data_IF_380256269888
#
_entry.id   IF_380256269888
#
_cell.length_a   1.000
_cell.length_b   1.000
_cell.length_c   1.000
_cell.angle_alpha   90.00
_cell.angle_beta   90.00
_cell.angle_gamma   90.00
#
_symmetry.space_group_name_H-M   'P 1'
#
loop_
_entity.id
_entity.type
_entity.pdbx_description
1 polymer ?
#
# COMPACT_ATOMS: atom_id res chain seq x y z
N UNK A 1 -25.10 -52.20 0.35
CA UNK A 1 -24.94 -50.80 -0.82
C UNK A 1 -25.57 -49.77 0.02
N UNK A 2 -24.14 -49.04 0.42
CA UNK A 2 -23.82 -47.39 0.69
C UNK A 2 -23.04 -46.75 0.58
N UNK A 3 -22.87 -46.56 -0.88
CA UNK A 3 -21.48 -46.17 -1.45
C UNK A 3 -21.78 -44.50 -1.72
N UNK A 4 -22.97 -43.80 -1.49
CA UNK A 4 -22.88 -42.78 -2.16
C UNK A 4 -23.28 -41.56 -0.84
N UNK A 5 -22.51 -40.74 -1.02
CA UNK A 5 -21.73 -39.60 -0.32
C UNK A 5 -23.42 -38.94 0.08
N UNK A 6 -23.93 -37.95 1.37
CA UNK A 6 -24.98 -37.94 1.51
C UNK A 6 -25.42 -36.88 0.27
N UNK A 7 -26.85 -36.60 -0.47
CA UNK A 7 -27.19 -35.41 -1.34
C UNK A 7 -26.79 -34.37 -1.23
N UNK A 8 -27.22 -33.87 0.39
CA UNK A 8 -26.84 -32.79 0.81
C UNK A 8 -25.68 -32.22 1.07
N UNK A 9 -24.27 -32.98 1.39
CA UNK A 9 -22.72 -33.07 1.51
C UNK A 9 -22.72 -32.51 0.04
N UNK A 10 -22.86 -32.64 -1.03
CA UNK A 10 -22.66 -33.24 -2.46
C UNK A 10 -22.85 -31.37 -3.21
N UNK A 11 -24.22 -31.41 -2.82
CA UNK A 11 -24.93 -30.03 -2.86
C UNK A 11 -24.29 -28.80 -2.20
N UNK A 12 -24.03 -29.06 -1.34
CA UNK A 12 -22.81 -27.78 -0.46
C UNK A 12 -21.53 -27.67 -0.68
N UNK A 13 -20.79 -28.60 -0.79
CA UNK A 13 -19.31 -28.52 -1.27
C UNK A 13 -19.00 -28.39 -2.91
N UNK A 14 -19.97 -29.31 -3.54
CA UNK A 14 -19.84 -29.22 -5.24
C UNK A 14 -20.26 -28.02 -5.74
N UNK A 15 -20.68 -27.23 -5.04
CA UNK A 15 -21.15 -25.89 -5.95
C UNK A 15 -20.34 -25.34 -6.52
N UNK A 16 -20.72 -25.46 -8.36
CA UNK A 16 -19.97 -24.52 -9.21
C UNK A 16 -19.62 -23.11 -8.41
N UNK A 17 -18.47 -22.69 -9.06
CA UNK A 17 -18.21 -21.46 -8.99
C UNK A 17 -18.60 -20.54 -9.78
N UNK A 18 -18.73 -18.99 -9.83
CA UNK A 18 -18.66 -17.94 -11.11
C UNK A 18 -17.68 -17.66 -11.67
N UNK A 19 -17.05 -17.26 -13.15
CA UNK A 19 -16.21 -16.67 -13.59
C UNK A 19 -15.67 -15.39 -12.59
N UNK A 20 -14.37 -15.44 -12.67
CA UNK A 20 -14.17 -14.29 -11.99
C UNK A 20 -13.11 -12.79 -13.15
N UNK A 21 -13.47 -11.47 -12.75
CA UNK A 21 -12.45 -10.85 -13.96
C UNK A 21 -11.44 -11.31 -14.20
N UNK A 22 -10.71 -11.24 -15.54
CA UNK A 22 -9.56 -11.84 -15.76
C UNK A 22 -8.58 -10.60 -15.70
N UNK A 23 -8.55 -9.63 -15.13
CA UNK A 23 -7.46 -8.76 -14.74
C UNK A 23 -7.23 -8.77 -13.14
N UNK A 24 -7.61 -9.82 -12.33
CA UNK A 24 -7.69 -10.27 -11.01
C UNK A 24 -6.21 -10.28 -10.36
N UNK A 25 -5.24 -10.10 -9.83
CA UNK A 25 -4.23 -10.54 -9.72
C UNK A 25 -3.83 -11.98 -8.78
N UNK A 26 -3.35 -12.76 -9.60
CA UNK A 26 -2.93 -14.07 -8.84
C UNK A 26 -2.12 -13.77 -7.87
N UNK A 27 -2.46 -14.53 -6.81
CA UNK A 27 -2.34 -14.97 -5.46
C UNK A 27 -0.75 -15.79 -5.89
N UNK A 28 0.75 -15.12 -5.12
CA UNK A 28 1.80 -15.76 -5.29
C UNK A 28 2.81 -14.87 -4.86
N UNK A 29 3.49 -15.43 -3.86
CA UNK A 29 4.64 -14.91 -3.36
C UNK A 29 5.95 -15.21 -4.03
N UNK A 30 7.05 -14.47 -3.43
CA UNK A 30 8.43 -14.27 -3.90
C UNK A 30 9.09 -15.40 -4.10
N UNK A 31 9.35 -16.25 -5.12
CA UNK A 31 9.92 -16.75 -5.48
C UNK A 31 11.76 -16.89 -5.25
N UNK A 32 12.27 -17.52 -4.23
CA UNK A 32 13.41 -17.28 -3.73
C UNK A 32 14.80 -18.05 -4.32
N UNK A 33 14.07 -19.09 -5.30
CA UNK A 33 15.28 -19.60 -6.48
C UNK A 33 15.84 -18.60 -6.98
N UNK A 34 15.40 -17.24 -7.21
CA UNK A 34 15.52 -16.59 -8.03
C UNK A 34 16.58 -15.36 -7.15
N UNK A 35 16.93 -15.83 -6.17
CA UNK A 35 17.89 -14.91 -5.51
C UNK A 35 17.45 -13.96 -4.45
N UNK A 36 18.28 -13.36 -3.64
CA UNK A 36 17.74 -12.79 -2.14
C UNK A 36 17.57 -11.15 -2.91
N UNK A 37 16.90 -10.75 -3.14
CA UNK A 37 16.24 -9.11 -3.96
C UNK A 37 15.32 -8.73 -3.13
N UNK A 38 15.62 -7.88 -2.10
CA UNK A 38 14.61 -7.21 -1.18
C UNK A 38 13.40 -6.53 -1.79
N UNK A 39 13.94 -5.96 -2.75
CA UNK A 39 12.85 -4.64 -3.43
C UNK A 39 11.87 -5.80 -4.40
N UNK A 40 12.57 -6.66 -5.32
CA UNK A 40 11.17 -7.45 -5.47
C UNK A 40 10.73 -8.75 -4.61
N UNK A 41 10.94 -8.86 -3.24
CA UNK A 41 10.05 -8.91 -2.20
C UNK A 41 9.19 -8.51 -1.58
N UNK A 42 9.28 -7.14 -1.64
CA UNK A 42 8.59 -6.47 -1.08
C UNK A 42 7.45 -5.75 -2.18
N UNK A 43 7.74 -6.27 -3.46
CA UNK A 43 7.01 -5.94 -4.54
C UNK A 43 5.70 -7.27 -4.81
N UNK A 44 6.23 -8.25 -4.21
CA UNK A 44 5.86 -9.40 -4.33
C UNK A 44 4.44 -9.27 -3.08
N UNK A 45 4.30 -8.54 -2.67
CA UNK A 45 3.54 -8.15 -1.28
C UNK A 45 2.21 -7.74 -1.68
N UNK A 46 2.12 -7.26 -3.00
CA UNK A 46 0.76 -7.14 -3.47
C UNK A 46 -0.15 -8.62 -3.71
N UNK A 47 0.51 -9.33 -4.28
CA UNK A 47 0.32 -11.19 -4.64
C UNK A 47 0.34 -11.82 -3.68
N UNK A 48 0.90 -11.77 -2.36
CA UNK A 48 1.15 -12.37 -1.29
C UNK A 48 -0.20 -12.69 -0.47
N UNK A 49 -1.03 -11.85 -0.25
CA UNK A 49 -2.35 -11.64 0.44
C UNK A 49 -2.30 -11.43 1.48
N UNK A 50 -3.43 -10.94 2.73
CA UNK A 50 -3.56 -10.73 3.70
C UNK A 50 -3.11 -9.27 4.28
N UNK A 51 -2.25 -9.13 5.28
CA UNK A 51 -1.70 -7.66 5.78
C UNK A 51 -0.48 -7.69 4.79
N UNK A 52 0.09 -8.44 3.79
CA UNK A 52 1.42 -8.07 3.13
C UNK A 52 0.81 -7.21 1.81
N UNK A 53 -0.35 -7.73 1.50
CA UNK A 53 -1.07 -6.89 0.28
C UNK A 53 -1.76 -5.15 0.52
N UNK A 54 -1.90 -5.37 2.02
CA UNK A 54 -2.13 -3.92 2.57
C UNK A 54 -1.07 -2.88 2.99
N UNK A 55 0.40 -3.59 2.76
CA UNK A 55 1.14 -2.89 3.06
C UNK A 55 1.63 -2.51 1.67
N UNK A 56 2.03 -3.61 0.28
CA UNK A 56 1.96 -3.02 -0.94
C UNK A 56 0.86 -1.65 -1.07
N UNK A 57 -0.01 -2.62 -1.01
CA UNK A 57 -0.81 -1.09 -1.28
C UNK A 57 -0.76 0.39 -0.52
N UNK A 58 -0.02 0.12 0.77
CA UNK A 58 0.32 1.41 1.17
C UNK A 58 1.41 2.34 0.77
N UNK A 59 2.36 1.28 0.12
CA UNK A 59 3.59 2.22 -0.72
C UNK A 59 3.13 2.54 -1.50
N UNK A 60 2.02 2.10 -2.06
CA UNK A 60 1.64 2.71 -3.86
C UNK A 60 0.87 4.31 -3.66
N UNK A 61 0.04 3.74 -2.30
CA UNK A 61 -0.71 5.63 -2.22
C UNK A 61 -0.09 6.48 -1.45
N UNK A 62 1.11 5.97 -0.79
CA UNK A 62 1.99 6.74 -0.34
C UNK A 62 2.93 6.98 -1.40
N UNK A 63 3.52 6.91 -2.59
CA UNK A 63 4.18 6.97 -3.63
C UNK A 63 3.13 7.84 -4.42
N UNK A 64 2.00 7.77 -4.60
CA UNK A 64 1.11 8.72 -5.69
C UNK A 64 1.01 9.89 -4.47
N UNK A 65 1.05 10.40 -3.48
CA UNK A 65 1.19 11.69 -2.57
C UNK A 65 2.23 11.74 -3.12
N UNK A 66 3.59 11.53 -2.84
CA UNK A 66 4.80 12.41 -2.94
C UNK A 66 5.02 12.78 -4.13
N UNK A 67 4.05 12.14 -5.45
CA UNK A 67 4.08 12.24 -6.86
C UNK A 67 3.52 13.57 -6.73
N UNK A 68 2.45 13.48 -6.87
CA UNK A 68 1.32 14.81 -6.53
C UNK A 68 1.80 15.43 -5.40
N UNK A 69 2.93 15.45 -4.52
CA UNK A 69 3.54 16.83 -4.34
C UNK A 69 4.25 17.08 -4.68
N UNK A 70 5.11 16.48 -5.69
CA UNK A 70 6.15 17.02 -6.97
C UNK A 70 5.31 17.66 -8.00
N UNK A 71 4.16 17.88 -8.47
CA UNK A 71 3.38 18.39 -9.62
C UNK A 71 3.46 20.07 -9.63
N UNK A 72 3.75 20.50 -10.16
CA UNK A 72 4.08 22.09 -10.33
C UNK A 72 2.24 22.37 -9.83
N UNK A 73 2.07 23.65 -9.15
CA UNK A 73 0.81 23.90 -9.02
C UNK A 73 1.09 25.25 -9.18
N UNK A 74 -0.19 25.95 -10.17
CA UNK A 74 -0.16 27.23 -10.53
C UNK A 74 -0.32 28.26 -8.87
N UNK A 75 0.40 28.80 -8.71
CA UNK A 75 -0.07 29.79 -7.87
C UNK A 75 -0.73 30.81 -7.47
N UNK A 76 -2.14 30.03 -6.96
CA UNK A 76 -3.20 31.12 -6.80
C UNK A 76 -2.60 32.31 -5.42
N UNK A 77 -3.01 33.40 -6.16
CA UNK A 77 -2.89 34.77 -5.31
C UNK A 77 -4.19 34.75 -4.32
N UNK A 78 -3.11 35.38 -3.38
CA UNK A 78 -4.05 35.31 -1.70
C UNK A 78 -4.00 34.93 -0.40
N UNK A 79 -2.85 33.88 -0.42
CA UNK A 79 -3.56 33.51 0.98
C UNK A 79 -2.08 33.63 2.01
N UNK A 80 -2.95 34.90 2.97
CA UNK A 80 -2.29 35.49 3.73
C UNK A 80 -1.15 34.97 4.76
N UNK A 81 -1.02 33.64 5.24
CA UNK A 81 -0.70 32.29 5.45
C UNK A 81 0.61 31.96 4.91
N UNK A 82 0.81 32.43 3.51
CA UNK A 82 1.51 31.88 2.57
C UNK A 82 3.60 32.90 3.18
N UNK A 83 4.40 32.23 3.20
CA UNK A 83 5.44 32.65 3.43
C UNK A 83 5.56 32.59 2.21
N UNK A 84 6.17 34.39 2.17
CA UNK A 84 6.94 34.72 0.94
C UNK A 84 7.82 33.97 -0.04
N UNK A 85 7.53 33.11 -1.10
CA UNK A 85 8.63 33.17 -1.60
C UNK A 85 8.82 31.32 -2.05
N UNK A 86 7.79 30.26 -1.01
CA UNK A 86 7.61 29.32 -1.08
C UNK A 86 6.67 28.64 -2.11
N UNK A 87 7.01 27.59 -2.79
CA UNK A 87 5.65 26.92 -4.12
C UNK A 87 4.71 26.35 -3.25
N UNK A 88 3.86 26.51 -3.13
CA UNK A 88 2.69 25.36 -2.87
C UNK A 88 2.88 23.93 -3.44
N UNK A 89 3.20 23.22 -3.05
CA UNK A 89 2.97 21.45 -2.76
C UNK A 89 1.69 21.23 -3.67
N UNK A 90 1.54 20.18 -4.84
CA UNK A 90 0.27 19.71 -5.26
C UNK A 90 -0.44 18.64 -4.57
N UNK A 91 0.05 18.41 -3.24
CA UNK A 91 -0.35 17.39 -2.05
C UNK A 91 0.16 18.12 -0.42
N UNK A 92 -0.55 18.07 -0.20
CA UNK A 92 -0.19 18.90 1.49
C UNK A 92 -0.54 17.16 2.05
N UNK A 93 0.77 17.09 2.70
CA UNK A 93 0.82 15.43 3.48
C UNK A 93 0.92 15.60 4.94
N UNK A 94 -0.37 15.12 5.72
CA UNK A 94 -0.25 15.37 7.15
C UNK A 94 0.40 13.91 7.44
N UNK A 95 1.25 13.65 8.49
CA UNK A 95 1.94 12.89 8.93
C UNK A 95 1.53 13.09 10.74
N UNK A 96 0.88 12.11 11.04
CA UNK A 96 0.38 11.74 12.12
C UNK A 96 1.23 10.37 13.18
N UNK A 97 1.62 10.90 14.38
CA UNK A 97 2.35 9.37 14.92
C UNK A 97 1.67 10.03 16.59
N UNK A 98 1.89 8.57 17.65
CA UNK A 98 1.59 8.32 19.02
C UNK A 98 2.93 8.92 19.47
N UNK A 99 2.92 9.15 20.81
CA UNK A 99 4.39 9.33 21.76
C UNK A 99 5.11 8.31 21.51
N UNK A 100 4.22 6.80 21.86
CA UNK A 100 5.42 5.55 22.05
C UNK A 100 6.51 5.61 20.18
N UNK A 101 6.08 6.29 19.43
CA UNK A 101 6.78 5.70 18.08
C UNK A 101 7.82 6.62 18.19
N UNK A 102 8.08 7.65 18.91
CA UNK A 102 9.04 8.94 19.63
C UNK A 102 10.11 8.15 20.06
N UNK A 103 9.23 7.65 21.22
CA UNK A 103 10.15 6.83 21.96
C UNK A 103 10.97 6.13 21.84
N UNK A 104 10.49 5.41 20.50
CA UNK A 104 11.06 4.34 19.20
C UNK A 104 12.09 4.64 18.80
N UNK A 105 12.96 3.91 17.81
CA UNK A 105 14.15 3.66 16.58
C UNK A 105 12.94 4.31 15.32
N UNK A 106 11.48 4.16 15.42
CA UNK A 106 10.64 4.98 14.27
C UNK A 106 11.20 6.70 14.62
N UNK A 107 12.03 7.40 15.23
CA UNK A 107 12.52 8.57 15.71
C UNK A 107 12.96 8.43 14.35
N UNK A 108 13.62 8.03 14.17
CA UNK A 108 14.91 8.24 13.14
C UNK A 108 14.16 8.40 11.47
N UNK A 109 13.56 7.57 11.58
CA UNK A 109 12.45 8.10 9.77
C UNK A 109 11.98 8.96 10.04
N UNK A 110 10.95 9.29 11.12
CA UNK A 110 10.18 10.58 11.03
C UNK A 110 11.26 11.80 11.21
N UNK A 111 12.48 11.60 11.66
CA UNK A 111 13.42 12.76 11.97
C UNK A 111 13.77 13.14 10.36
N UNK A 112 14.26 11.86 9.45
CA UNK A 112 14.42 11.85 8.20
C UNK A 112 13.31 12.59 7.50
N UNK A 113 12.08 11.93 7.20
CA UNK A 113 11.01 13.02 6.67
C UNK A 113 10.90 14.26 6.83
N UNK A 114 10.86 14.94 8.08
CA UNK A 114 10.52 16.17 8.39
C UNK A 114 12.33 17.20 8.05
N UNK A 115 13.15 16.45 8.50
CA UNK A 115 14.58 17.04 8.33
C UNK A 115 14.57 17.43 6.42
N UNK A 116 13.81 16.38 5.58
CA UNK A 116 14.66 16.93 4.09
C UNK A 116 12.88 17.53 3.49
N UNK A 117 11.90 17.59 3.83
CA UNK A 117 10.32 18.51 3.85
C UNK A 117 9.73 17.84 2.53
N UNK A 118 10.17 16.10 3.12
CA UNK A 118 9.09 15.14 2.72
C UNK A 118 7.42 15.82 2.28
#
# INVERSE_FOLDING_TARGET
MADQPPAVATEAVLKPSCDLPEDLPKIRGYDFNQGVDFQAVLKSYLTTGFQASRLGLAIQEINHMIEKRLEPVEVAEGNPWQKSGEAKPGCTIFLGYTSNLISSGVRESIRYLAEHKM
#
